data_IF_305000265806
#
_entry.id   IF_305000265806
#
_cell.length_a   1.000
_cell.length_b   1.000
_cell.length_c   1.000
_cell.angle_alpha   90.00
_cell.angle_beta   90.00
_cell.angle_gamma   90.00
#
_symmetry.space_group_name_H-M   'P 1'
#
loop_
_entity.id
_entity.type
_entity.pdbx_description
1 polymer ?
#
# COMPACT_ATOMS: atom_id res chain seq x y z
N UNK A 1 -1.96 -2.81 48.85
CA UNK A 1 -2.46 -3.88 47.40
C UNK A 1 -1.29 -3.22 46.57
N UNK A 2 -0.66 -4.84 45.98
CA UNK A 2 0.36 -4.09 44.38
C UNK A 2 -0.12 -4.50 43.35
N UNK A 3 0.52 -3.62 42.76
CA UNK A 3 0.54 -2.82 41.40
C UNK A 3 0.00 -4.33 40.17
N UNK A 4 -1.23 -3.82 38.97
CA UNK A 4 -0.99 -4.42 38.12
C UNK A 4 -0.94 -3.36 36.87
N UNK A 5 0.15 -3.52 35.87
CA UNK A 5 0.33 -3.35 34.90
C UNK A 5 -0.75 -3.64 33.84
N UNK A 6 -1.88 -3.54 32.92
CA UNK A 6 -2.66 -3.74 31.92
C UNK A 6 -1.88 -4.01 31.03
N UNK A 7 -2.25 -5.07 30.50
CA UNK A 7 -0.94 -5.85 29.36
C UNK A 7 -2.29 -5.37 28.06
N UNK A 8 -1.06 -4.81 26.85
CA UNK A 8 -1.51 -4.77 25.69
C UNK A 8 -2.32 -3.63 24.75
N UNK A 9 -1.64 -2.63 24.56
CA UNK A 9 -1.82 -1.76 23.50
C UNK A 9 -1.03 -1.98 22.52
N UNK A 10 -1.05 -2.44 21.55
CA UNK A 10 -0.81 -3.70 20.82
C UNK A 10 -0.76 -2.51 19.71
N UNK A 11 0.32 -1.17 19.47
CA UNK A 11 0.04 -0.63 18.73
C UNK A 11 0.53 -1.30 17.26
N UNK A 12 -1.03 -1.11 15.95
CA UNK A 12 -1.00 -1.96 15.69
C UNK A 12 0.19 -1.89 14.66
N UNK A 13 1.13 -2.87 14.24
CA UNK A 13 2.45 -2.48 13.10
C UNK A 13 1.39 -2.38 12.06
N UNK A 14 1.59 -1.09 11.76
CA UNK A 14 1.13 -0.54 10.45
C UNK A 14 1.75 -1.21 9.24
N UNK A 15 1.33 -2.21 8.46
CA UNK A 15 1.58 -3.06 7.84
C UNK A 15 2.43 -2.70 6.72
N UNK A 16 3.67 -2.39 6.77
CA UNK A 16 4.90 -2.10 5.79
C UNK A 16 5.96 -3.24 5.99
N UNK A 17 5.35 -4.12 5.41
CA UNK A 17 6.00 -5.23 5.31
C UNK A 17 7.30 -4.50 3.75
N UNK A 18 8.63 -4.84 4.57
CA UNK A 18 9.32 -4.82 3.65
C UNK A 18 9.36 -3.68 2.38
N UNK A 19 9.48 -2.63 2.81
CA UNK A 19 10.11 -1.13 1.15
C UNK A 19 11.44 -1.47 1.36
N UNK A 20 11.23 -2.37 0.38
CA UNK A 20 12.67 -3.32 -0.67
C UNK A 20 12.34 -2.17 -1.84
N UNK A 21 12.75 -0.57 -1.33
CA UNK A 21 13.13 0.33 -2.00
C UNK A 21 14.72 -0.37 -3.20
N UNK A 22 14.29 -1.07 -4.42
CA UNK A 22 14.98 -1.71 -5.11
C UNK A 22 14.44 -1.73 -6.24
N UNK A 23 14.35 -0.47 -7.42
CA UNK A 23 13.59 -0.54 -8.78
C UNK A 23 12.90 -1.09 -8.89
N UNK A 24 12.08 -1.68 -8.52
CA UNK A 24 10.59 -2.42 -9.06
C UNK A 24 9.85 -1.82 -9.19
N UNK A 25 9.78 -1.64 -10.88
CA UNK A 25 9.46 -0.84 -12.23
C UNK A 25 7.34 -1.34 -11.54
N UNK A 26 6.66 -0.52 -11.30
CA UNK A 26 5.09 -0.62 -11.04
C UNK A 26 4.83 -1.55 -12.15
N UNK A 27 4.06 -2.27 -11.66
CA UNK A 27 3.71 -3.70 -12.29
C UNK A 27 2.28 -3.38 -12.32
N UNK A 28 1.44 -4.42 -13.32
CA UNK A 28 -0.05 -4.38 -12.90
C UNK A 28 -0.73 -5.24 -11.79
N UNK A 29 -0.11 -6.12 -11.04
CA UNK A 29 0.00 -6.66 -9.72
C UNK A 29 -0.45 -5.74 -8.73
N UNK A 30 0.87 -4.87 -8.39
CA UNK A 30 1.11 -4.11 -7.60
C UNK A 30 0.13 -2.91 -7.68
N UNK A 31 -0.04 -2.54 -8.92
CA UNK A 31 -1.49 -1.60 -9.39
C UNK A 31 -2.84 -2.11 -8.74
N UNK A 32 -3.34 -3.31 -8.68
CA UNK A 32 -4.73 -4.08 -8.81
C UNK A 32 -4.49 -3.42 -6.77
N UNK A 33 -2.86 -4.43 -6.27
CA UNK A 33 -3.21 -4.18 -4.85
C UNK A 33 -3.88 -2.95 -4.39
N UNK A 34 -3.16 -1.53 -5.14
CA UNK A 34 -3.36 -0.55 -4.75
C UNK A 34 -4.75 -0.15 -5.11
N UNK A 35 -5.35 -0.39 -6.00
CA UNK A 35 -6.94 -0.07 -6.39
C UNK A 35 -7.68 -0.87 -5.43
N UNK A 36 -7.79 -2.28 -5.01
CA UNK A 36 -7.85 -2.81 -3.91
C UNK A 36 -8.22 -2.76 -2.57
N UNK A 37 -6.52 -1.85 -2.49
CA UNK A 37 -6.77 -1.31 -0.82
C UNK A 37 -7.50 0.13 -0.89
N UNK A 38 -7.37 1.10 -2.05
CA UNK A 38 -8.36 1.93 -2.42
C UNK A 38 -9.56 1.97 -2.28
N UNK A 39 -10.58 0.67 -2.59
CA UNK A 39 -11.64 0.67 -2.57
C UNK A 39 -12.48 0.05 -1.17
N UNK A 40 -11.37 -0.59 -0.43
CA UNK A 40 -11.22 -1.23 0.36
C UNK A 40 -11.46 0.10 1.91
N UNK A 41 -10.55 1.21 1.70
CA UNK A 41 -10.69 2.35 2.21
C UNK A 41 -10.76 3.98 1.32
N UNK A 42 -11.67 4.12 1.60
CA UNK A 42 -12.53 5.17 0.22
C UNK A 42 -11.39 6.72 1.44
N UNK A 43 -11.53 6.49 2.72
CA UNK A 43 -10.61 7.68 3.34
C UNK A 43 -9.59 7.19 3.43
N UNK A 44 -8.84 6.55 2.67
CA UNK A 44 -7.04 6.61 2.86
C UNK A 44 -6.73 7.71 2.16
N UNK A 45 -5.59 8.36 2.23
CA UNK A 45 -4.72 8.89 1.48
C UNK A 45 -4.52 8.17 -0.18
N UNK A 46 -4.59 6.62 -0.06
CA UNK A 46 -4.40 5.95 -1.26
C UNK A 46 -5.47 6.44 -2.89
N UNK A 47 -6.20 6.50 -1.83
CA UNK A 47 -7.77 6.48 -2.25
C UNK A 47 -8.20 7.48 -2.83
N UNK A 48 -7.37 9.40 -1.93
CA UNK A 48 -7.83 9.91 -2.32
C UNK A 48 -7.00 11.33 -2.75
N UNK A 49 -5.56 10.67 -2.92
CA UNK A 49 -4.50 11.31 -3.78
C UNK A 49 -4.43 11.04 -5.42
N UNK A 50 -5.06 10.23 -6.35
CA UNK A 50 -5.27 9.54 -7.26
C UNK A 50 -3.47 9.29 -7.09
N UNK A 51 -3.33 8.64 -6.27
CA UNK A 51 -2.26 7.60 -6.58
C UNK A 51 -2.56 6.09 -7.16
N UNK A 52 -4.00 5.78 -6.93
CA UNK A 52 -4.64 4.32 -8.13
C UNK A 52 -4.21 4.95 -9.18
N UNK A 53 -4.59 6.16 -10.09
CA UNK A 53 -4.52 6.33 -11.53
C UNK A 53 -3.21 6.42 -12.21
N UNK A 54 -1.90 7.05 -11.16
CA UNK A 54 -0.70 7.17 -11.15
C UNK A 54 -0.18 5.49 -10.92
N UNK A 55 -0.75 4.79 -10.20
CA UNK A 55 0.00 3.24 -10.35
C UNK A 55 -0.73 2.88 -11.37
N UNK A 56 -1.47 3.03 -11.60
CA UNK A 56 -2.63 1.78 -13.68
C UNK A 56 -1.63 2.61 -14.78
N UNK A 57 -1.86 3.67 -14.86
CA UNK A 57 -1.05 4.50 -15.60
C UNK A 57 1.00 4.21 -15.67
N UNK A 58 1.46 4.06 -14.52
CA UNK A 58 2.80 3.49 -14.49
C UNK A 58 2.60 1.87 -15.02
N UNK A 59 1.92 1.32 -14.41
CA UNK A 59 1.81 -0.35 -14.61
C UNK A 59 1.42 -0.62 -15.95
N UNK A 60 0.82 0.13 -16.47
CA UNK A 60 0.38 0.22 -18.11
C UNK A 60 1.45 0.48 -19.14
N UNK A 61 2.67 1.63 -18.74
CA UNK A 61 3.84 2.03 -19.54
C UNK A 61 4.47 1.08 -19.59
N UNK A 62 5.14 0.65 -17.98
CA UNK A 62 5.93 -1.13 -17.85
C UNK A 62 5.45 -1.76 -18.59
N UNK A 63 4.43 -2.35 -19.12
CA UNK A 63 3.79 -3.25 -19.89
C UNK A 63 4.39 -3.24 -21.67
N UNK A 64 4.27 -1.77 -21.96
CA UNK A 64 3.88 -1.33 -23.07
C UNK A 64 5.71 -1.09 -23.44
N UNK A 65 6.31 -0.79 -22.13
CA UNK A 65 7.82 -0.49 -23.04
C UNK A 65 8.58 -2.40 -22.84
N UNK A 66 7.80 -3.31 -23.32
CA UNK A 66 8.51 -4.58 -23.84
C UNK A 66 8.18 -4.37 -25.08
N UNK A 67 8.58 -3.85 -25.64
CA UNK A 67 8.80 -3.94 -27.77
C UNK A 67 10.47 -4.21 -27.84
#
# INVERSE_FOLDING_TARGET
MPQQPTPGSNKQAHQGSTQTSGGAKMTQESAARIQSTADRHPGSTTATSGFKERAQSSAAKNTTGKK
#
